data_IF_833530519913
#
_entry.id   IF_833530519913
#
_cell.length_a   1.000
_cell.length_b   1.000
_cell.length_c   1.000
_cell.angle_alpha   90.00
_cell.angle_beta   90.00
_cell.angle_gamma   90.00
#
_symmetry.space_group_name_H-M   'P 1'
#
loop_
_entity.id
_entity.type
_entity.pdbx_description
1 polymer ?
#
# COMPACT_ATOMS: atom_id res chain seq x y z
N UNK A 1 -2.54 -22.92 18.80
CA UNK A 1 -2.21 -24.11 18.97
C UNK A 1 -1.26 -24.93 17.89
N UNK A 2 -0.09 -24.92 17.59
CA UNK A 2 1.09 -24.61 16.54
C UNK A 2 0.26 -26.09 15.42
N UNK A 3 0.76 -26.29 14.81
CA UNK A 3 0.45 -27.73 13.75
C UNK A 3 2.08 -28.55 14.33
N UNK A 4 2.08 -29.39 14.59
CA UNK A 4 3.28 -30.12 14.68
C UNK A 4 4.07 -30.87 13.45
N UNK A 5 2.95 -31.25 12.81
CA UNK A 5 2.99 -31.54 11.11
C UNK A 5 3.97 -30.42 10.44
N UNK A 6 3.90 -29.07 10.76
CA UNK A 6 4.36 -28.26 9.99
C UNK A 6 5.72 -27.71 10.26
N UNK A 7 6.17 -27.86 11.50
CA UNK A 7 7.36 -27.79 12.50
C UNK A 7 8.41 -28.67 11.92
N UNK A 8 8.04 -29.88 11.84
CA UNK A 8 8.74 -31.10 12.08
C UNK A 8 9.18 -30.95 9.79
N UNK A 9 7.80 -30.29 9.62
CA UNK A 9 8.50 -29.85 7.56
C UNK A 9 9.69 -29.21 7.52
N UNK A 10 9.44 -27.95 8.65
CA UNK A 10 10.64 -26.92 8.57
C UNK A 10 11.83 -27.49 8.41
N UNK A 11 12.02 -27.84 10.25
CA UNK A 11 13.20 -28.50 10.47
C UNK A 11 13.67 -29.87 9.79
N UNK A 12 13.04 -30.31 8.86
CA UNK A 12 13.79 -31.80 7.98
C UNK A 12 14.09 -31.07 6.84
N UNK A 13 13.75 -30.33 5.92
CA UNK A 13 14.11 -29.25 4.94
C UNK A 13 15.31 -28.55 5.04
N UNK A 14 15.03 -27.65 6.39
CA UNK A 14 16.55 -27.24 6.63
C UNK A 14 18.00 -28.26 6.95
N UNK A 15 17.74 -29.49 8.04
CA UNK A 15 18.81 -30.29 7.44
C UNK A 15 19.62 -30.92 6.50
N UNK A 16 18.36 -30.56 4.98
CA UNK A 16 19.20 -31.16 3.82
C UNK A 16 19.44 -30.03 3.34
N UNK A 17 20.15 -28.77 3.41
CA UNK A 17 20.36 -28.12 2.91
C UNK A 17 21.91 -28.41 2.31
N UNK A 18 22.05 -27.61 1.85
CA UNK A 18 23.86 -27.63 1.07
C UNK A 18 24.22 -26.41 1.38
N UNK A 19 25.56 -26.56 2.20
CA UNK A 19 26.49 -25.15 2.74
C UNK A 19 26.78 -24.36 1.65
N UNK A 20 26.61 -23.16 1.88
CA UNK A 20 27.11 -21.82 1.47
C UNK A 20 28.30 -21.81 0.95
N UNK A 21 28.62 -22.09 -0.14
CA UNK A 21 29.64 -21.61 -1.41
C UNK A 21 30.65 -20.25 -0.36
N UNK A 22 31.63 -20.25 -0.15
CA UNK A 22 33.09 -19.12 -0.29
C UNK A 22 32.78 -18.05 -0.74
N UNK A 23 32.09 -18.01 -2.07
CA UNK A 23 31.45 -16.22 -2.64
C UNK A 23 30.25 -15.81 -1.84
N UNK A 24 29.73 -17.09 -1.73
CA UNK A 24 28.35 -16.63 -0.62
C UNK A 24 28.39 -15.86 0.64
N UNK A 25 29.44 -17.02 1.28
CA UNK A 25 29.90 -16.45 2.61
C UNK A 25 30.59 -15.38 2.43
N UNK A 26 31.03 -14.48 1.49
CA UNK A 26 31.94 -13.36 0.97
C UNK A 26 30.69 -12.28 1.47
N UNK A 27 29.93 -12.84 0.55
CA UNK A 27 29.03 -11.61 -0.54
C UNK A 27 28.09 -11.47 0.70
N UNK A 28 27.81 -12.37 1.52
CA UNK A 28 27.03 -12.28 2.82
C UNK A 28 27.53 -11.21 3.84
N UNK A 29 28.81 -11.53 4.39
CA UNK A 29 29.73 -10.96 5.00
C UNK A 29 29.78 -9.32 4.86
N UNK A 30 30.32 -9.11 3.13
CA UNK A 30 29.97 -7.75 2.87
C UNK A 30 28.41 -6.86 2.81
N UNK A 31 27.48 -7.63 2.89
CA UNK A 31 25.90 -7.28 2.88
C UNK A 31 25.67 -6.80 4.34
N UNK A 32 26.20 -8.29 5.26
CA UNK A 32 25.83 -7.48 6.85
C UNK A 32 26.50 -6.34 7.20
N UNK A 33 27.63 -5.74 6.86
CA UNK A 33 27.84 -4.79 7.23
C UNK A 33 27.38 -3.58 6.86
N UNK A 34 26.50 -3.59 6.28
CA UNK A 34 24.75 -2.38 5.60
C UNK A 34 23.78 -2.75 6.29
N UNK A 35 23.40 -3.82 6.66
CA UNK A 35 22.20 -5.25 6.56
C UNK A 35 21.89 -5.12 8.15
N UNK A 36 20.71 -4.69 8.80
CA UNK A 36 20.73 -5.09 10.05
C UNK A 36 20.13 -6.20 10.08
N UNK A 37 19.83 -7.06 10.69
CA UNK A 37 19.41 -8.49 11.17
C UNK A 37 18.43 -8.37 12.09
N UNK A 38 17.40 -8.99 11.28
CA UNK A 38 15.86 -8.37 13.05
C UNK A 38 16.58 -9.86 13.93
N UNK A 39 15.84 -9.83 14.99
CA UNK A 39 15.87 -10.39 15.90
C UNK A 39 15.57 -11.59 16.07
N UNK A 40 16.35 -13.06 16.26
CA UNK A 40 15.07 -14.34 15.64
C UNK A 40 15.59 -14.87 14.66
N UNK A 41 16.59 -13.93 13.48
CA UNK A 41 16.70 -14.27 12.04
C UNK A 41 17.82 -14.73 11.93
N UNK A 42 18.40 -15.16 10.77
CA UNK A 42 19.61 -15.55 10.47
C UNK A 42 19.88 -15.09 9.06
N UNK A 43 20.64 -14.65 8.46
CA UNK A 43 20.79 -14.10 6.84
C UNK A 43 21.75 -14.85 6.08
N UNK A 44 21.08 -15.27 5.17
CA UNK A 44 21.70 -16.02 3.98
C UNK A 44 22.01 -15.61 2.48
N UNK A 45 22.82 -15.78 2.04
CA UNK A 45 23.16 -15.14 0.65
C UNK A 45 23.25 -16.71 -0.42
N UNK A 46 21.91 -16.52 -1.18
CA UNK A 46 21.86 -18.15 -2.03
C UNK A 46 21.60 -17.25 -3.70
N UNK A 47 22.99 -18.11 -4.26
CA UNK A 47 23.07 -17.78 -5.69
C UNK A 47 22.32 -19.12 -6.86
N UNK A 48 21.41 -18.61 -7.48
CA UNK A 48 20.80 -20.21 -8.18
C UNK A 48 21.22 -19.72 -9.78
N UNK A 49 21.92 -20.50 -10.42
CA UNK A 49 22.47 -20.65 -11.55
C UNK A 49 21.22 -21.34 -12.26
N UNK A 50 20.67 -20.46 -13.51
CA UNK A 50 19.99 -21.46 -14.44
C UNK A 50 21.02 -22.54 -15.29
N UNK A 51 19.98 -23.49 -15.02
CA UNK A 51 20.17 -24.65 -16.19
C UNK A 51 19.41 -25.34 -17.34
N UNK A 52 19.52 -25.60 -18.29
CA UNK A 52 19.09 -26.12 -19.56
C UNK A 52 18.34 -27.07 -18.80
N UNK A 53 16.50 -27.19 -19.16
CA UNK A 53 16.09 -28.20 -19.12
C UNK A 53 15.72 -28.60 -17.36
N UNK A 54 16.82 -27.85 -16.33
CA UNK A 54 15.75 -27.42 -15.31
C UNK A 54 14.69 -26.75 -14.72
N UNK A 55 14.16 -26.77 -13.68
CA UNK A 55 13.10 -25.97 -13.30
C UNK A 55 13.04 -24.97 -11.86
N UNK A 56 12.72 -23.76 -11.71
CA UNK A 56 13.23 -23.02 -11.16
C UNK A 56 12.43 -23.94 -9.12
N UNK A 57 10.71 -24.25 -9.96
CA UNK A 57 10.35 -24.76 -8.61
C UNK A 57 10.03 -23.91 -7.39
N UNK A 58 10.39 -22.50 -7.66
CA UNK A 58 9.98 -21.88 -6.36
C UNK A 58 8.98 -21.52 -6.72
N UNK A 59 8.07 -21.62 -4.90
CA UNK A 59 7.23 -20.63 -4.83
C UNK A 59 6.92 -19.44 -3.74
N UNK A 60 6.54 -18.41 -4.08
CA UNK A 60 6.80 -17.28 -3.03
C UNK A 60 5.62 -16.87 -2.96
N UNK A 61 5.26 -16.08 -1.61
CA UNK A 61 4.04 -15.28 -1.22
C UNK A 61 3.94 -14.17 -0.46
N UNK A 62 3.23 -12.98 -0.76
CA UNK A 62 2.98 -11.75 -0.24
C UNK A 62 2.62 -12.30 1.45
N UNK A 63 3.13 -11.48 2.29
CA UNK A 63 2.99 -11.14 3.63
C UNK A 63 2.76 -9.76 4.33
N UNK A 64 2.40 -8.67 4.72
CA UNK A 64 2.96 -7.45 5.30
C UNK A 64 4.14 -6.74 4.56
N UNK A 65 3.90 -6.29 3.07
CA UNK A 65 4.96 -5.82 2.19
C UNK A 65 5.99 -6.50 2.13
N UNK A 66 6.18 -8.12 2.60
CA UNK A 66 7.47 -9.00 2.52
C UNK A 66 6.92 -10.28 2.19
N UNK A 67 8.13 -10.94 0.90
CA UNK A 67 7.93 -11.86 0.32
C UNK A 67 8.98 -13.34 1.02
N UNK A 68 7.49 -14.08 1.15
CA UNK A 68 7.74 -15.29 1.97
C UNK A 68 7.95 -16.41 1.15
N UNK A 69 9.11 -17.41 0.92
CA UNK A 69 8.89 -19.04 0.10
C UNK A 69 7.82 -19.24 0.96
N UNK A 70 6.71 -19.79 0.41
CA UNK A 70 5.92 -20.40 0.22
C UNK A 70 6.02 -22.02 0.53
N UNK A 71 6.49 -22.53 -0.43
CA UNK A 71 6.77 -24.08 -0.93
C UNK A 71 7.96 -23.97 -1.90
N UNK A 72 8.76 -25.02 -2.14
CA UNK A 72 9.52 -25.75 -3.21
C UNK A 72 9.36 -26.95 -3.84
N UNK A 73 9.54 -26.95 -5.58
CA UNK A 73 9.28 -28.60 -5.40
C UNK A 73 10.69 -29.46 -5.29
N UNK A 74 10.75 -30.58 -4.96
CA UNK A 74 11.71 -31.40 -4.97
C UNK A 74 12.24 -31.61 -6.29
N UNK A 75 13.80 -31.42 -6.59
CA UNK A 75 14.33 -31.67 -7.61
C UNK A 75 14.67 -30.79 -8.52
N UNK A 76 14.22 -29.49 -8.21
CA UNK A 76 13.92 -28.30 -8.47
C UNK A 76 15.36 -26.69 -8.19
N UNK A 77 15.76 -26.22 -9.27
CA UNK A 77 17.27 -25.58 -8.08
C UNK A 77 17.28 -24.79 -7.16
N UNK A 78 15.43 -24.49 -6.66
CA UNK A 78 16.15 -23.81 -5.26
C UNK A 78 15.72 -25.12 -4.28
N UNK A 79 16.19 -26.52 -4.63
CA UNK A 79 15.64 -27.44 -4.12
C UNK A 79 17.05 -27.68 -2.98
N UNK A 80 17.16 -27.54 -1.60
CA UNK A 80 18.01 -28.33 -0.73
C UNK A 80 19.03 -26.23 -0.99
N UNK A 81 18.29 -25.97 -1.43
CA UNK A 81 19.19 -23.81 -1.34
C UNK A 81 18.39 -23.01 -0.56
N UNK A 82 17.24 -23.61 -0.19
CA UNK A 82 16.45 -22.70 0.18
C UNK A 82 15.20 -23.12 1.66
N UNK A 83 14.75 -22.66 2.62
CA UNK A 83 13.55 -23.47 2.71
C UNK A 83 12.35 -22.53 2.86
N UNK A 84 11.13 -23.36 3.34
CA UNK A 84 9.73 -22.82 3.78
C UNK A 84 10.03 -22.19 4.40
N UNK A 85 9.58 -20.37 4.67
CA UNK A 85 9.31 -20.02 5.44
C UNK A 85 10.41 -18.70 5.32
N UNK A 86 11.46 -19.22 4.38
CA UNK A 86 12.46 -17.96 4.47
C UNK A 86 11.73 -16.84 3.71
N UNK A 87 12.08 -14.98 4.46
CA UNK A 87 11.73 -14.26 3.67
C UNK A 87 13.03 -14.00 2.41
N UNK A 88 12.42 -13.47 1.35
CA UNK A 88 13.32 -12.83 0.37
C UNK A 88 13.44 -11.63 0.72
N UNK A 89 14.98 -10.96 1.10
CA UNK A 89 14.77 -9.67 1.35
C UNK A 89 15.46 -8.73 0.64
N UNK A 90 15.97 -9.67 -0.22
CA UNK A 90 16.65 -8.96 -1.77
C UNK A 90 16.99 -9.52 -3.00
N UNK A 91 17.15 -9.21 -4.14
CA UNK A 91 17.33 -9.97 -5.58
C UNK A 91 18.22 -9.44 -6.14
N UNK A 92 19.26 -9.55 -6.67
CA UNK A 92 20.58 -9.03 -6.88
C UNK A 92 20.46 -7.03 -6.97
N UNK A 93 20.90 -7.66 -5.26
CA UNK A 93 21.23 -6.05 -4.45
C UNK A 93 19.74 -5.63 -4.54
N UNK A 94 18.50 -5.46 -4.99
CA UNK A 94 17.41 -4.82 -4.66
C UNK A 94 16.57 -5.34 -3.81
N UNK A 95 15.66 -4.35 -2.79
CA UNK A 95 15.25 -4.78 -2.02
C UNK A 95 13.41 -5.42 -2.41
N UNK A 96 13.24 -6.36 -1.71
CA UNK A 96 11.63 -6.80 -2.08
C UNK A 96 10.90 -6.71 -1.09
N UNK A 97 9.81 -6.20 -1.79
CA UNK A 97 8.66 -5.14 -0.64
C UNK A 97 7.56 -6.54 -0.79
N UNK A 98 6.97 -6.41 -2.73
CA UNK A 98 5.99 -6.65 -2.88
C UNK A 98 6.08 -8.35 -3.82
N UNK A 99 5.44 -9.38 -3.96
CA UNK A 99 5.33 -10.44 -4.60
C UNK A 99 5.74 -10.14 -5.97
N UNK A 100 4.87 -9.06 -6.31
CA UNK A 100 4.85 -9.00 -8.52
C UNK A 100 6.40 -8.68 -8.55
N UNK A 101 6.98 -7.78 -8.10
CA UNK A 101 8.37 -7.21 -7.89
C UNK A 101 9.35 -8.22 -8.21
N UNK A 102 9.04 -8.96 -6.87
CA UNK A 102 10.52 -10.39 -6.29
C UNK A 102 10.15 -11.70 -8.00
N UNK A 103 9.06 -11.32 -8.06
CA UNK A 103 9.20 -12.91 -9.26
C UNK A 103 9.36 -12.00 -10.47
N UNK A 104 9.54 -10.63 -11.01
CA UNK A 104 9.71 -10.40 -12.19
C UNK A 104 11.25 -10.07 -12.14
N UNK A 105 12.05 -9.52 -11.03
CA UNK A 105 13.41 -9.15 -11.11
C UNK A 105 13.74 -11.14 -10.69
N UNK A 106 13.36 -11.80 -10.49
CA UNK A 106 13.90 -13.30 -10.08
C UNK A 106 14.30 -13.89 -11.65
N UNK A 107 12.97 -13.75 -12.57
CA UNK A 107 12.12 -14.38 -13.72
C UNK A 107 13.44 -13.32 -14.85
N UNK A 108 13.64 -12.11 -15.17
CA UNK A 108 14.41 -11.21 -15.22
C UNK A 108 15.47 -11.75 -15.64
N UNK A 109 16.41 -11.62 -14.08
CA UNK A 109 17.60 -12.30 -13.57
C UNK A 109 17.86 -13.27 -14.24
N UNK A 110 17.19 -14.79 -14.31
CA UNK A 110 18.01 -16.02 -14.82
C UNK A 110 17.15 -15.67 -16.40
N UNK A 111 16.71 -15.27 -16.79
CA UNK A 111 16.75 -15.15 -18.11
C UNK A 111 17.82 -14.68 -18.97
N UNK A 112 18.17 -13.35 -18.47
CA UNK A 112 19.49 -12.15 -18.79
C UNK A 112 20.77 -12.21 -18.49
N UNK A 113 20.88 -12.98 -17.05
CA UNK A 113 22.34 -12.85 -16.83
C UNK A 113 22.24 -14.74 -16.39
N UNK A 114 21.64 -15.79 -16.59
CA UNK A 114 21.51 -16.82 -16.18
C UNK A 114 21.72 -17.05 -14.42
N UNK A 115 21.82 -16.49 -14.16
CA UNK A 115 21.72 -16.44 -12.66
C UNK A 115 20.98 -15.33 -11.76
N UNK A 116 21.09 -15.44 -10.41
CA UNK A 116 20.05 -14.25 -9.26
C UNK A 116 20.99 -14.57 -8.09
N UNK A 117 21.08 -13.57 -7.69
CA UNK A 117 21.60 -13.67 -5.83
C UNK A 117 20.60 -13.23 -5.19
N UNK A 118 20.53 -13.80 -4.06
CA UNK A 118 19.06 -13.37 -3.31
C UNK A 118 19.69 -13.68 -1.69
N UNK A 119 19.32 -12.71 -1.16
CA UNK A 119 19.22 -12.39 0.34
C UNK A 119 17.95 -12.81 0.98
N UNK A 120 18.59 -14.03 1.93
CA UNK A 120 17.29 -14.43 2.65
C UNK A 120 17.51 -14.10 4.04
N UNK A 121 16.81 -13.92 5.10
CA UNK A 121 16.49 -13.86 6.55
C UNK A 121 15.54 -15.45 6.53
N UNK A 122 16.17 -16.29 7.48
CA UNK A 122 15.53 -17.29 7.88
C UNK A 122 15.18 -17.25 9.56
N UNK A 123 14.26 -17.87 9.68
CA UNK A 123 13.75 -17.71 11.47
C UNK A 123 14.64 -18.86 11.73
N UNK A 124 15.22 -18.42 13.07
CA UNK A 124 16.38 -19.28 13.82
C UNK A 124 15.17 -19.51 15.11
N UNK A 125 14.73 -18.60 15.69
CA UNK A 125 13.73 -18.48 16.68
C UNK A 125 12.87 -19.10 17.26
N UNK A 126 12.63 -19.31 17.97
CA UNK A 126 10.51 -19.85 18.31
C UNK A 126 9.56 -18.75 17.75
N UNK A 127 9.63 -17.08 18.48
CA UNK A 127 9.43 -16.62 17.55
C UNK A 127 8.95 -16.36 16.06
N UNK A 128 10.60 -16.31 15.97
CA UNK A 128 10.47 -15.42 14.41
C UNK A 128 9.94 -17.06 13.67
N UNK A 129 9.84 -18.18 14.00
CA UNK A 129 9.09 -19.57 13.51
C UNK A 129 7.62 -19.49 13.35
N UNK A 130 7.25 -18.72 14.57
CA UNK A 130 5.75 -18.63 14.95
C UNK A 130 5.48 -17.45 14.08
N UNK A 131 6.23 -16.57 13.60
CA UNK A 131 5.83 -15.25 12.83
C UNK A 131 5.98 -15.94 10.80
N UNK A 132 7.07 -16.62 10.79
CA UNK A 132 6.89 -17.06 9.46
C UNK A 132 5.63 -18.12 9.22
N UNK A 133 5.47 -19.14 10.29
CA UNK A 133 4.07 -20.18 10.02
C UNK A 133 2.65 -18.77 10.11
N UNK A 134 2.75 -17.78 10.49
CA UNK A 134 1.67 -16.67 10.29
C UNK A 134 1.55 -16.54 9.01
N UNK A 135 2.68 -15.81 8.11
CA UNK A 135 2.77 -15.25 7.32
C UNK A 135 2.71 -16.47 5.64
N UNK A 136 2.89 -17.70 6.19
CA UNK A 136 2.49 -19.08 5.41
C UNK A 136 0.95 -19.20 5.91
N UNK A 137 0.22 -19.58 6.63
CA UNK A 137 -1.37 -19.95 7.19
C UNK A 137 -2.23 -18.49 6.57
N UNK A 138 -1.89 -17.41 6.47
CA UNK A 138 -2.65 -16.05 6.09
C UNK A 138 -2.87 -16.31 4.67
N UNK A 139 -4.06 -16.91 3.82
CA UNK A 139 -4.27 -17.05 2.66
C UNK A 139 -4.06 -15.49 2.28
N UNK A 140 -3.61 -14.91 1.27
CA UNK A 140 -4.04 -13.84 0.62
C UNK A 140 -5.27 -13.42 0.52
N UNK A 141 -5.61 -12.79 1.28
CA UNK A 141 -7.47 -12.30 1.07
C UNK A 141 -8.12 -12.00 -0.23
N UNK A 142 -7.50 -13.60 -0.73
CA UNK A 142 -9.13 -14.06 -2.19
C UNK A 142 -10.01 -14.68 -1.60
N UNK A 143 -10.70 -13.60 -1.09
CA UNK A 143 -12.23 -13.96 -0.62
C UNK A 143 -12.79 -15.20 -1.85
N UNK A 144 -13.02 -16.26 -1.41
CA UNK A 144 -13.83 -17.32 -1.90
C UNK A 144 -13.64 -18.18 -1.38
N UNK A 145 -14.69 -18.55 0.10
CA UNK A 145 -15.17 -19.78 0.78
C UNK A 145 -15.29 -21.06 -0.66
N UNK A 146 -14.23 -21.93 -0.93
CA UNK A 146 -15.32 -22.97 -1.23
C UNK A 146 -15.01 -24.01 -0.21
N UNK A 147 -16.10 -24.76 0.01
CA UNK A 147 -16.62 -25.19 0.90
C UNK A 147 -15.36 -26.23 0.98
N UNK A 148 -15.06 -27.52 2.53
CA UNK A 148 -14.51 -28.78 2.19
C UNK A 148 -15.18 -30.22 1.15
N UNK A 149 -14.11 -30.00 0.17
CA UNK A 149 -14.48 -31.25 -0.48
C UNK A 149 -14.30 -32.26 -0.11
N UNK A 150 -15.62 -32.98 0.11
CA UNK A 150 -15.54 -34.13 0.73
C UNK A 150 -15.07 -35.70 -0.01
N UNK A 151 -14.61 -36.53 0.45
CA UNK A 151 -14.00 -37.87 0.04
C UNK A 151 -14.56 -38.27 -0.53
N UNK A 152 -15.01 -38.87 -1.48
CA UNK A 152 -15.34 -39.83 -2.62
C UNK A 152 -14.06 -40.85 -2.53
N UNK A 153 -14.14 -41.59 -2.34
CA UNK A 153 -13.40 -43.44 -2.90
C UNK A 153 -14.41 -43.87 -3.70
N UNK A 154 -13.67 -44.77 -5.16
CA UNK A 154 -13.83 -45.42 -5.47
C UNK A 154 -13.48 -46.19 -6.86
N UNK A 155 -12.80 -46.86 -6.83
CA UNK A 155 -11.29 -47.63 -8.31
C UNK A 155 -11.72 -48.32 -9.20
N UNK A 156 -10.71 -48.06 -10.36
CA UNK A 156 -10.68 -48.24 -11.50
C UNK A 156 -11.13 -47.77 -12.48
N UNK A 157 -9.66 -46.75 -12.69
CA UNK A 157 -9.70 -47.01 -14.98
C UNK A 157 -8.01 -47.00 -14.74
N UNK A 158 -7.46 -48.02 -15.78
CA UNK A 158 -6.18 -48.59 -15.69
C UNK A 158 -5.72 -47.92 -17.31
N UNK A 159 -4.69 -47.52 -16.91
CA UNK A 159 -3.59 -47.20 -18.21
C UNK A 159 -4.06 -46.60 -19.54
N UNK A 160 -3.15 -45.27 -19.12
CA UNK A 160 -2.67 -44.49 -21.04
C UNK A 160 -1.71 -43.81 -19.73
N UNK A 161 0.06 -43.58 -20.80
CA UNK A 161 1.28 -43.27 -20.32
C UNK A 161 1.34 -42.03 -21.00
N UNK A 162 2.51 -41.37 -20.69
CA UNK A 162 3.70 -40.70 -20.91
C UNK A 162 3.33 -39.27 -21.75
N UNK A 163 3.41 -38.35 -21.55
CA UNK A 163 4.00 -37.41 -22.48
C UNK A 163 2.60 -36.29 -22.92
N UNK A 164 4.15 -34.87 -22.74
CA UNK A 164 3.20 -33.41 -23.20
C UNK A 164 2.11 -32.90 -22.53
N UNK A 165 2.51 -32.55 -21.73
CA UNK A 165 1.91 -31.40 -20.53
C UNK A 165 2.64 -29.93 -20.44
N UNK A 166 3.19 -29.49 -21.20
CA UNK A 166 4.22 -28.33 -21.03
C UNK A 166 3.39 -27.29 -21.96
N UNK A 167 2.55 -27.60 -22.88
CA UNK A 167 2.33 -26.53 -24.00
C UNK A 167 0.97 -26.72 -23.91
N UNK A 168 -0.54 -26.87 -23.22
CA UNK A 168 -1.35 -26.36 -22.90
C UNK A 168 -1.54 -25.30 -22.19
N UNK A 169 -0.61 -25.15 -21.06
CA UNK A 169 -0.65 -24.47 -19.95
C UNK A 169 -0.49 -22.89 -20.73
N UNK A 170 0.29 -22.82 -21.56
CA UNK A 170 0.16 -21.35 -22.06
C UNK A 170 -0.85 -20.73 -22.66
N UNK A 171 -1.54 -21.36 -23.65
CA UNK A 171 -2.76 -21.07 -24.04
C UNK A 171 -4.41 -20.63 -23.06
N UNK A 172 -4.22 -21.69 -22.05
CA UNK A 172 -5.26 -21.31 -21.42
C UNK A 172 -4.85 -20.04 -20.25
N UNK A 173 -3.44 -19.99 -20.23
CA UNK A 173 -3.10 -18.79 -19.09
C UNK A 173 -3.16 -17.41 -20.26
N UNK A 174 -2.89 -17.31 -21.17
CA UNK A 174 -2.69 -16.17 -22.32
C UNK A 174 -4.16 -16.06 -22.38
N UNK A 175 -5.25 -16.74 -22.63
CA UNK A 175 -6.77 -16.12 -22.45
C UNK A 175 -7.25 -15.88 -20.89
N UNK A 176 -6.93 -16.06 -20.19
CA UNK A 176 -7.13 -15.83 -19.07
C UNK A 176 -6.33 -14.58 -18.93
N UNK A 177 -4.87 -14.32 -19.26
CA UNK A 177 -4.55 -12.64 -19.07
C UNK A 177 -5.51 -11.69 -20.26
N UNK A 178 -5.72 -12.01 -21.13
CA UNK A 178 -6.73 -11.54 -21.70
C UNK A 178 -7.97 -11.00 -21.27
N UNK A 179 -8.91 -11.80 -20.68
CA UNK A 179 -10.00 -11.56 -20.21
C UNK A 179 -9.51 -10.32 -18.64
N UNK A 180 -8.46 -11.21 -17.98
CA UNK A 180 -7.82 -10.02 -16.79
C UNK A 180 -7.72 -8.70 -17.32
N UNK A 181 -6.80 -8.49 -18.19
CA UNK A 181 -6.81 -6.89 -19.16
C UNK A 181 -7.94 -6.69 -19.22
N UNK A 182 -8.76 -6.93 -20.14
CA UNK A 182 -10.21 -6.51 -20.13
C UNK A 182 -10.93 -6.01 -18.94
N UNK A 183 -10.76 -6.66 -17.67
CA UNK A 183 -11.40 -6.64 -16.27
C UNK A 183 -10.27 -5.37 -16.07
N UNK A 184 -8.99 -4.97 -16.02
CA UNK A 184 -8.19 -4.43 -15.69
C UNK A 184 -8.33 -2.70 -16.16
N UNK A 185 -8.88 -2.97 -17.70
CA UNK A 185 -9.31 -1.83 -17.93
C UNK A 185 -10.80 -1.14 -18.10
N UNK A 186 -11.80 -2.35 -17.47
CA UNK A 186 -12.75 -1.47 -17.29
C UNK A 186 -13.09 -1.07 -15.81
N UNK A 187 -11.70 -1.65 -15.00
CA UNK A 187 -11.24 -0.97 -13.75
C UNK A 187 -10.61 0.29 -13.67
N UNK A 188 -9.88 0.34 -14.11
CA UNK A 188 -9.48 1.98 -14.43
C UNK A 188 -10.25 3.02 -15.13
N UNK A 189 -10.90 2.47 -16.04
CA UNK A 189 -12.32 3.60 -16.22
C UNK A 189 -13.34 3.95 -15.59
N UNK A 190 -13.38 2.40 -14.63
CA UNK A 190 -14.33 3.33 -13.25
C UNK A 190 -13.76 3.71 -12.58
N UNK A 191 -12.54 4.02 -11.89
CA UNK A 191 -11.18 4.90 -11.57
C UNK A 191 -11.53 6.15 -11.90
N UNK A 192 -11.31 5.80 -13.22
CA UNK A 192 -11.20 7.76 -13.90
C UNK A 192 -12.22 8.22 -14.11
N UNK A 193 -13.58 7.46 -13.94
CA UNK A 193 -14.69 8.30 -13.61
C UNK A 193 -14.98 8.22 -12.16
N UNK A 194 -14.37 7.97 -10.95
CA UNK A 194 -14.92 8.53 -9.63
C UNK A 194 -13.94 9.29 -9.38
N UNK A 195 -12.56 9.40 -9.93
CA UNK A 195 -11.65 10.72 -9.97
C UNK A 195 -12.52 11.96 -11.00
N UNK A 196 -12.83 12.32 -11.87
CA UNK A 196 -13.73 13.12 -11.95
C UNK A 196 -14.80 13.55 -11.63
N UNK A 197 -15.28 12.60 -10.72
CA UNK A 197 -16.70 12.65 -9.87
C UNK A 197 -16.21 13.32 -8.40
N UNK A 198 -15.06 13.29 -7.93
CA UNK A 198 -13.92 13.37 -6.61
C UNK A 198 -14.07 14.98 -6.75
N UNK A 199 -13.36 15.55 -8.39
CA UNK A 199 -12.52 16.97 -8.80
C UNK A 199 -13.84 17.88 -9.11
N UNK A 200 -14.97 16.95 -9.35
CA UNK A 200 -16.21 18.06 -9.58
C UNK A 200 -17.03 18.34 -8.13
N UNK A 201 -16.77 17.57 -7.17
CA UNK A 201 -17.33 17.95 -5.66
C UNK A 201 -16.87 18.90 -4.95
N UNK A 202 -15.27 18.64 -5.36
CA UNK A 202 -14.12 20.06 -4.72
C UNK A 202 -14.55 21.00 -5.35
N UNK A 203 -14.55 20.76 -7.14
CA UNK A 203 -14.68 22.53 -7.19
C UNK A 203 -16.31 23.18 -6.79
N UNK A 204 -17.55 22.18 -6.66
CA UNK A 204 -18.59 22.49 -6.06
C UNK A 204 -18.62 23.35 -4.36
N UNK A 205 -18.16 22.27 -3.50
CA UNK A 205 -16.94 23.07 -2.28
C UNK A 205 -16.28 24.08 -2.43
N UNK A 206 -15.70 24.27 -3.25
CA UNK A 206 -15.05 25.75 -3.26
C UNK A 206 -15.93 26.79 -3.47
N UNK A 207 -16.86 26.35 -4.90
CA UNK A 207 -17.87 27.56 -5.02
C UNK A 207 -18.51 27.80 -3.93
N UNK A 208 -19.13 26.85 -3.00
CA UNK A 208 -20.41 27.31 -1.85
C UNK A 208 -19.42 28.34 -0.91
N UNK A 209 -17.90 27.76 -0.47
CA UNK A 209 -17.22 28.78 0.59
C UNK A 209 -16.97 30.21 0.12
N UNK A 210 -16.88 30.29 -1.58
CA UNK A 210 -16.65 31.67 -2.08
C UNK A 210 -17.96 32.51 -1.47
N UNK A 211 -18.92 31.73 -1.77
CA UNK A 211 -20.34 32.18 -1.84
C UNK A 211 -21.13 32.47 -0.17
N UNK A 212 -20.22 32.06 0.68
CA UNK A 212 -20.45 32.04 1.96
C UNK A 212 -19.56 33.52 2.39
N UNK A 213 -18.55 33.57 2.10
CA UNK A 213 -17.36 34.60 2.29
C UNK A 213 -18.32 35.55 1.65
N UNK A 214 -18.78 35.81 0.35
CA UNK A 214 -19.00 37.28 -0.26
C UNK A 214 -20.76 37.46 0.55
N UNK A 215 -21.29 36.30 1.19
CA UNK A 215 -22.61 36.81 2.19
C UNK A 215 -21.91 37.48 3.40
N UNK A 216 -20.91 36.85 4.33
CA UNK A 216 -20.53 37.44 5.41
C UNK A 216 -19.78 38.62 4.95
N UNK A 217 -19.50 39.23 4.02
CA UNK A 217 -18.99 40.47 3.79
C UNK A 217 -20.05 41.87 3.34
N UNK A 218 -21.13 41.27 2.78
CA UNK A 218 -22.22 42.05 2.56
C UNK A 218 -23.03 42.73 4.12
N UNK A 219 -22.60 41.29 4.83
CA UNK A 219 -22.96 41.38 6.02
C UNK A 219 -22.69 42.29 7.02
N UNK A 220 -21.15 42.16 7.06
CA UNK A 220 -20.30 43.64 7.66
C UNK A 220 -20.45 44.83 6.82
N UNK A 221 -20.97 44.39 5.56
CA UNK A 221 -21.19 46.07 4.94
C UNK A 221 -22.70 47.13 5.42
N UNK A 222 -23.52 46.02 5.58
CA UNK A 222 -24.48 46.65 5.68
C UNK A 222 -25.07 47.34 7.69
N UNK A 223 -23.88 46.36 8.27
CA UNK A 223 -23.62 46.79 9.84
C UNK A 223 -23.35 48.07 9.36
N UNK A 224 -22.05 48.30 9.09
CA UNK A 224 -21.19 49.57 9.24
C UNK A 224 -22.33 50.49 8.43
N UNK A 225 -23.12 50.24 7.95
CA UNK A 225 -23.81 51.42 6.93
C UNK A 225 -25.10 51.77 8.11
N UNK A 226 -25.60 51.08 9.36
CA UNK A 226 -26.34 51.21 10.04
C UNK A 226 -25.77 51.92 10.96
N UNK A 227 -24.59 51.87 11.47
CA UNK A 227 -23.81 52.63 12.55
C UNK A 227 -23.41 53.59 11.95
N UNK A 228 -23.13 54.04 10.98
CA UNK A 228 -22.90 55.67 10.22
C UNK A 228 -24.41 56.28 10.39
N UNK A 229 -25.59 55.53 9.90
CA UNK A 229 -27.26 56.52 9.73
C UNK A 229 -27.29 56.44 11.27
N UNK A 230 -26.88 56.29 12.72
CA UNK A 230 -26.89 56.23 13.54
C UNK A 230 -26.05 57.43 14.42
N UNK A 231 -24.94 57.27 13.85
CA UNK A 231 -24.12 58.62 14.07
C UNK A 231 -24.37 60.09 13.69
N UNK A 232 -25.15 59.93 12.25
CA UNK A 232 -25.44 61.28 11.88
C UNK A 232 -26.90 61.10 12.33
N UNK A 233 -27.61 60.33 12.98
CA UNK A 233 -28.76 60.45 13.68
C UNK A 233 -28.60 61.60 14.97
N UNK A 234 -27.37 60.92 15.71
CA UNK A 234 -26.82 61.84 16.83
C UNK A 234 -26.53 63.10 16.87
N UNK A 235 -25.89 62.91 15.67
CA UNK A 235 -25.27 64.51 15.72
C UNK A 235 -26.82 65.22 14.88
N UNK A 236 -27.12 64.55 14.29
CA UNK A 236 -28.87 66.26 14.12
C UNK A 236 -29.26 66.20 15.39
N UNK A 237 -29.99 65.02 16.33
CA UNK A 237 -30.06 65.31 17.51
C UNK A 237 -29.34 66.52 18.63
N UNK A 238 -27.85 66.25 18.29
CA UNK A 238 -27.04 67.44 19.25
C UNK A 238 -27.52 68.76 18.13
N UNK A 239 -27.40 68.75 17.33
CA UNK A 239 -27.90 70.02 16.43
C UNK A 239 -29.11 70.74 16.77
N UNK A 240 -30.15 70.42 16.64
CA UNK A 240 -31.70 70.17 17.02
C UNK A 240 -31.52 71.05 18.49
N UNK A 241 -31.00 70.19 19.25
CA UNK A 241 -30.44 70.36 20.96
C UNK A 241 -29.89 72.03 21.29
N UNK A 242 -28.37 72.26 20.29
CA UNK A 242 -28.35 73.65 19.98
C UNK A 242 -28.69 74.55 19.93
N UNK A 243 -29.90 74.84 18.82
CA UNK A 243 -30.46 75.68 18.07
C UNK A 243 -31.99 76.00 18.83
N UNK A 244 -32.33 74.81 20.08
CA UNK A 244 -33.30 74.92 21.50
C UNK A 244 -32.26 76.31 22.59
N UNK A 245 -31.32 75.75 22.39
CA UNK A 245 -30.46 76.45 23.70
C UNK A 245 -29.90 77.95 23.04
N UNK A 246 -30.57 78.71 21.64
CA UNK A 246 -29.88 80.35 21.59
C UNK A 246 -30.94 81.03 21.31
N UNK A 247 -32.34 80.00 21.41
CA UNK A 247 -33.12 81.40 21.02
C UNK A 247 -33.40 81.72 22.66
N UNK A 248 -32.62 81.73 23.76
CA UNK A 248 -33.09 82.35 25.32
C UNK A 248 -32.49 83.79 25.50
N UNK A 249 -31.59 83.97 25.10
CA UNK A 249 -30.26 85.37 25.09
C UNK A 249 -30.14 86.08 23.60
N UNK A 250 -32.08 86.56 24.11
CA UNK A 250 -31.77 88.13 23.22
C UNK A 250 -31.40 89.18 24.33
N UNK A 251 -29.95 90.29 24.16
CA UNK A 251 -30.13 91.13 25.33
C UNK A 251 -30.98 92.28 25.25
N UNK A 252 -31.74 92.98 26.21
CA UNK A 252 -32.73 94.17 26.73
C UNK A 252 -32.19 94.76 25.64
N UNK A 253 -32.09 96.05 24.81
CA UNK A 253 -31.98 97.08 24.46
C UNK A 253 -31.56 98.30 25.16
N UNK A 254 -30.34 99.03 25.17
CA UNK A 254 -29.84 100.37 26.00
C UNK A 254 -30.92 101.57 24.90
N UNK A 255 -32.48 101.88 25.79
CA UNK A 255 -32.60 102.94 25.98
C UNK A 255 -32.05 104.20 26.32
N UNK A 256 -31.27 105.31 25.62
CA UNK A 256 -31.29 106.71 25.85
C UNK A 256 -32.40 107.34 26.03
N UNK A 257 -32.71 107.77 26.86
CA UNK A 257 -32.82 108.93 27.49
C UNK A 257 -32.69 110.22 28.16
N UNK A 258 -31.59 111.16 28.21
CA UNK A 258 -31.83 112.41 28.61
C UNK A 258 -32.38 112.88 29.34
N UNK A 259 -31.75 113.91 30.34
CA UNK A 259 -31.81 114.81 31.66
C UNK A 259 -32.83 116.46 30.71
#
# INVERSE_FOLDING_TARGET
MTNPAVDVKLSTEAMMLQPPTPQEQEALKARLATFTVRPGFSCHYVNIVWRTGSKLGLHIKEYSNMVVVSRMRAGSLVWGRMCRGDRIVEVDGKLMTNMKTAREEIVNALQKNEKVALLLERPEDSEAKVWSRIALMRTSERGTATAPREKIDSPHSKMVGFGFSIFLLTEKEKEKEKEKEKEKEKEKEKEKEKEKEKEKEKEKEKEKEKEKEKEKEKEKEKEKEKEKEKEKEKEKAISHRMKDHKAVFEPPGSANDAY
#
